data_IF_012947964235
#
_entry.id   IF_012947964235
#
_cell.length_a   1.000
_cell.length_b   1.000
_cell.length_c   1.000
_cell.angle_alpha   90.00
_cell.angle_beta   90.00
_cell.angle_gamma   90.00
#
_symmetry.space_group_name_H-M   'P 1'
#
loop_
_entity.id
_entity.type
_entity.pdbx_description
1 polymer ?
#
# COMPACT_ATOMS: atom_id res chain seq x y z
N UNK A 1 -19.12 -16.38 -5.31
CA UNK A 1 -19.44 -15.32 -6.13
C UNK A 1 -20.20 -13.94 -5.62
N UNK A 2 -20.79 -13.77 -4.26
CA UNK A 2 -21.56 -12.54 -3.94
C UNK A 2 -20.18 -11.67 -3.16
N UNK A 3 -19.60 -11.97 -2.60
CA UNK A 3 -18.62 -12.01 -1.69
C UNK A 3 -17.00 -10.94 -2.56
N UNK A 4 -17.20 -11.72 -3.77
CA UNK A 4 -16.13 -11.26 -4.69
C UNK A 4 -16.39 -9.80 -5.39
N UNK A 5 -17.58 -9.56 -6.18
CA UNK A 5 -18.16 -8.33 -6.83
C UNK A 5 -18.23 -7.71 -5.56
N UNK A 6 -18.54 -7.74 -3.93
CA UNK A 6 -18.19 -6.64 -3.13
C UNK A 6 -17.21 -6.30 -2.88
N UNK A 7 -15.85 -7.26 -2.33
CA UNK A 7 -15.01 -7.09 -2.33
C UNK A 7 -14.31 -5.89 -3.31
N UNK A 8 -14.55 -6.47 -4.82
CA UNK A 8 -14.19 -5.49 -6.18
C UNK A 8 -15.30 -4.00 -5.62
N UNK A 9 -16.30 -3.67 -5.35
CA UNK A 9 -16.95 -2.56 -5.01
C UNK A 9 -16.64 -1.85 -3.84
N UNK A 10 -16.00 -2.75 -2.94
CA UNK A 10 -15.49 -2.06 -2.03
C UNK A 10 -14.09 -1.08 -2.03
N UNK A 11 -13.67 -1.63 -3.04
CA UNK A 11 -11.75 -1.42 -3.53
C UNK A 11 -11.98 -0.37 -4.86
N UNK A 12 -13.29 -0.64 -5.38
CA UNK A 12 -13.44 0.25 -6.47
C UNK A 12 -13.39 1.88 -5.80
N UNK A 13 -12.92 2.77 -6.34
CA UNK A 13 -12.86 4.49 -5.79
C UNK A 13 -11.56 4.72 -4.59
N UNK A 14 -11.05 3.21 -4.43
CA UNK A 14 -9.99 3.31 -3.41
C UNK A 14 -8.69 4.29 -4.10
N UNK A 15 -8.22 5.02 -3.27
CA UNK A 15 -6.25 5.68 -3.94
C UNK A 15 -5.61 4.20 -4.33
N UNK A 16 -4.65 4.78 -5.34
CA UNK A 16 -3.85 3.78 -5.46
C UNK A 16 -2.43 3.21 -4.23
N UNK A 17 -2.05 2.37 -4.33
CA UNK A 17 -1.00 2.21 -3.54
C UNK A 17 -1.78 0.47 -2.60
N UNK A 18 -0.73 -0.10 -1.99
CA UNK A 18 -0.99 -1.39 -1.07
C UNK A 18 -1.99 -0.77 -0.07
N UNK A 19 -2.48 -2.89 0.58
CA UNK A 19 -3.62 -2.74 1.38
C UNK A 19 -3.66 -3.89 1.95
N UNK A 20 -3.60 -4.05 3.13
CA UNK A 20 -3.86 -5.48 4.06
C UNK A 20 -5.08 -5.81 4.34
N UNK A 21 -5.86 -6.99 3.61
CA UNK A 21 -7.13 -6.91 3.80
C UNK A 21 -6.73 -8.13 4.83
N UNK A 22 -7.60 -8.14 5.43
CA UNK A 22 -8.26 -9.20 6.65
C UNK A 22 -10.28 -9.60 6.20
N UNK A 23 -10.04 -10.99 5.76
CA UNK A 23 -11.10 -11.60 5.20
C UNK A 23 -10.93 -12.93 5.78
N UNK A 24 -12.21 -13.57 6.01
CA UNK A 24 -12.50 -15.09 6.07
C UNK A 24 -13.23 -15.39 5.57
N UNK A 25 -13.40 -17.00 4.70
CA UNK A 25 -14.23 -18.20 4.78
C UNK A 25 -14.55 -18.78 6.04
N UNK A 26 -16.00 -19.03 6.23
CA UNK A 26 -16.57 -19.46 7.05
C UNK A 26 -15.27 -19.35 8.31
N UNK A 27 -14.84 -20.41 9.05
CA UNK A 27 -14.02 -20.66 9.98
C UNK A 27 -12.69 -20.04 9.96
N UNK A 28 -12.12 -20.02 8.50
CA UNK A 28 -10.60 -19.71 8.46
C UNK A 28 -10.56 -18.30 8.10
N UNK A 29 -9.86 -17.77 8.55
CA UNK A 29 -9.81 -16.22 8.60
C UNK A 29 -7.96 -16.20 7.69
N UNK A 30 -8.08 -14.94 7.16
CA UNK A 30 -6.77 -14.76 5.66
C UNK A 30 -6.75 -13.46 5.85
N UNK A 31 -5.20 -13.25 6.14
CA UNK A 31 -4.88 -12.11 5.70
C UNK A 31 -3.94 -11.32 4.18
N UNK A 32 -3.93 -10.89 3.11
CA UNK A 32 -3.35 -10.80 2.36
C UNK A 32 -2.87 -9.28 2.14
N UNK A 33 -2.28 -8.89 0.72
CA UNK A 33 -1.92 -8.08 0.23
C UNK A 33 -2.51 -8.06 -0.70
N UNK A 34 -3.54 -6.09 -1.20
CA UNK A 34 -3.88 -6.02 -2.39
C UNK A 34 -3.21 -5.31 -3.17
N UNK A 35 -2.78 -4.56 -4.05
CA UNK A 35 -2.13 -4.03 -4.60
C UNK A 35 -3.67 -3.02 -5.62
N UNK A 36 -3.45 -1.68 -5.58
CA UNK A 36 -4.51 -0.69 -6.37
C UNK A 36 -3.77 -0.11 -7.16
N UNK A 37 -3.24 -0.04 -8.04
CA UNK A 37 -2.72 0.97 -9.31
C UNK A 37 -3.02 2.24 -9.75
N UNK A 38 -4.31 1.44 -10.78
CA UNK A 38 -5.23 3.13 -11.60
C UNK A 38 -6.69 2.62 -11.11
N UNK A 39 -7.28 3.07 -11.67
CA UNK A 39 -8.74 3.15 -11.55
C UNK A 39 -9.36 2.60 -13.08
N UNK A 40 -8.41 1.70 -13.76
CA UNK A 40 -8.64 1.10 -14.80
C UNK A 40 -8.11 -0.13 -15.37
N UNK A 41 -6.96 -0.57 -14.42
CA UNK A 41 -6.70 -1.21 -14.01
C UNK A 41 -6.65 -2.81 -12.53
N UNK A 42 -7.08 -4.04 -13.55
CA UNK A 42 -7.58 -5.39 -12.32
C UNK A 42 -6.74 -4.88 -11.12
N UNK A 43 -7.54 -4.87 -10.09
CA UNK A 43 -7.15 -5.33 -8.62
C UNK A 43 -6.46 -6.22 -8.78
N UNK A 44 -4.84 -6.26 -8.24
CA UNK A 44 -4.27 -7.07 -8.00
C UNK A 44 -4.03 -8.11 -6.47
N UNK A 45 -3.70 -9.03 -6.39
CA UNK A 45 -3.29 -9.75 -4.83
C UNK A 45 -2.12 -10.53 -4.82
N UNK A 46 -1.55 -10.28 -3.79
CA UNK A 46 -0.32 -11.34 -3.85
C UNK A 46 -0.49 -12.95 -3.46
N UNK A 47 -0.58 -13.72 -4.06
CA UNK A 47 -1.24 -15.03 -3.20
C UNK A 47 -0.29 -15.99 -3.60
N UNK A 48 0.39 -17.02 -2.32
CA UNK A 48 1.17 -17.97 -1.99
C UNK A 48 2.68 -17.27 -2.04
N UNK A 49 3.13 -18.57 -1.89
CA UNK A 49 4.81 -18.33 -1.95
C UNK A 49 5.40 -19.07 -3.34
N UNK A 50 6.15 -18.37 -4.24
CA UNK A 50 6.98 -19.16 -5.45
C UNK A 50 8.08 -18.91 -5.14
N UNK A 51 9.31 -20.19 -5.05
CA UNK A 51 10.74 -19.72 -4.70
C UNK A 51 11.44 -19.76 -5.59
N UNK A 52 10.59 -19.28 -7.13
CA UNK A 52 11.45 -19.66 -8.07
C UNK A 52 11.37 -17.62 -8.53
N UNK A 53 10.45 -16.99 -8.22
CA UNK A 53 10.07 -15.78 -8.59
C UNK A 53 11.02 -14.51 -7.83
N UNK A 54 10.99 -13.06 -8.48
CA UNK A 54 11.72 -12.81 -7.77
C UNK A 54 10.72 -11.36 -7.75
N UNK A 55 10.45 -10.82 -7.13
CA UNK A 55 9.99 -11.14 -5.42
C UNK A 55 9.44 -12.82 -5.13
N UNK A 56 9.58 -13.66 -4.47
CA UNK A 56 9.25 -14.92 -4.31
C UNK A 56 7.88 -15.45 -3.99
N UNK A 57 7.30 -14.61 -4.59
CA UNK A 57 5.52 -13.82 -4.56
C UNK A 57 4.40 -14.05 -5.74
N UNK A 58 3.97 -14.92 -6.02
CA UNK A 58 2.66 -14.55 -7.43
C UNK A 58 1.63 -13.46 -7.02
N UNK A 59 1.62 -12.69 -8.21
CA UNK A 59 0.53 -12.03 -8.45
C UNK A 59 -0.47 -12.36 -9.21
N UNK A 60 -2.06 -12.29 -8.64
CA UNK A 60 -2.99 -12.79 -8.88
C UNK A 60 -3.90 -11.55 -9.32
N UNK A 61 -5.09 -11.98 -10.24
CA UNK A 61 -6.35 -10.68 -10.04
C UNK A 61 -7.41 -11.22 -9.06
N UNK A 62 -7.99 -10.49 -8.61
CA UNK A 62 -8.79 -10.65 -7.30
C UNK A 62 -9.98 -11.28 -7.73
N UNK A 63 -10.32 -11.30 -8.91
CA UNK A 63 -11.09 -11.96 -9.30
C UNK A 63 -10.84 -13.65 -9.56
N UNK A 64 -9.63 -14.09 -9.50
CA UNK A 64 -9.21 -15.92 -9.35
C UNK A 64 -9.45 -16.01 -7.53
N UNK A 65 -9.92 -15.59 -6.69
CA UNK A 65 -9.51 -15.36 -5.38
C UNK A 65 -11.08 -16.21 -5.16
N UNK A 66 -12.30 -16.21 -5.43
CA UNK A 66 -13.19 -17.40 -5.79
C UNK A 66 -13.35 -17.47 -4.28
N UNK A 67 -12.95 -16.91 -2.75
CA UNK A 67 -13.13 -17.98 -1.23
C UNK A 67 -13.45 -17.04 -0.37
N UNK A 68 -12.99 -15.48 -0.36
CA UNK A 68 -13.11 -15.11 1.25
C UNK A 68 -14.76 -15.06 0.96
N UNK A 69 -15.47 -15.50 2.03
CA UNK A 69 -17.03 -14.95 2.35
C UNK A 69 -17.20 -13.63 2.92
N UNK A 70 -16.06 -13.03 3.58
CA UNK A 70 -16.62 -11.70 4.44
C UNK A 70 -15.14 -10.95 4.61
N UNK A 71 -15.26 -9.56 4.38
CA UNK A 71 -14.19 -8.87 4.50
C UNK A 71 -14.83 -8.13 5.95
N UNK A 72 -12.84 -8.30 7.04
CA UNK A 72 -13.24 -7.72 7.90
C UNK A 72 -13.15 -6.28 8.04
N UNK A 73 -11.40 -6.40 7.33
CA UNK A 73 -10.88 -5.09 7.39
C UNK A 73 -9.96 -5.26 6.11
N UNK A 74 -9.96 -3.39 5.85
CA UNK A 74 -9.09 -3.21 5.25
C UNK A 74 -8.37 -1.88 5.16
N UNK A 75 -7.18 -2.47 5.64
CA UNK A 75 -6.20 -1.13 5.98
C UNK A 75 -4.87 -0.74 4.89
N UNK A 76 -4.89 0.63 4.59
CA UNK A 76 -3.82 1.27 3.88
C UNK A 76 -2.61 1.17 4.38
N UNK A 77 -1.35 0.41 3.28
CA UNK A 77 -0.13 0.36 3.91
C UNK A 77 0.52 1.96 3.75
N UNK A 78 1.19 2.55 4.67
CA UNK A 78 1.58 3.44 4.22
C UNK A 78 2.96 3.95 4.43
N UNK A 79 3.72 3.73 3.78
CA UNK A 79 5.23 3.48 4.17
C UNK A 79 6.19 4.91 4.52
N UNK A 80 6.80 5.05 5.95
CA UNK A 80 6.92 6.26 6.05
C UNK A 80 7.75 6.97 5.04
N UNK A 81 7.11 8.18 5.52
CA UNK A 81 8.12 8.95 3.74
C UNK A 81 9.71 9.36 4.72
N UNK A 82 10.85 8.94 4.02
CA UNK A 82 11.80 9.44 4.35
C UNK A 82 11.61 10.92 5.08
N UNK A 83 12.68 11.26 6.21
CA UNK A 83 12.52 12.28 6.63
C UNK A 83 13.56 13.10 5.85
N UNK A 84 13.19 14.26 4.96
CA UNK A 84 13.87 15.13 4.45
C UNK A 84 15.08 15.30 5.38
N UNK A 85 16.67 16.09 4.88
CA UNK A 85 17.48 16.08 5.60
C UNK A 85 17.37 17.48 5.89
N UNK A 86 17.46 18.29 7.05
CA UNK A 86 16.90 19.47 7.60
C UNK A 86 17.88 20.10 7.14
N UNK A 87 18.52 20.62 6.05
CA UNK A 87 18.89 21.64 5.31
C UNK A 87 19.51 22.77 6.84
N UNK A 88 20.96 22.68 6.76
CA UNK A 88 21.80 23.63 8.04
C UNK A 88 21.26 25.00 7.46
N UNK A 89 20.42 25.31 8.93
CA UNK A 89 20.71 27.26 8.80
C UNK A 89 21.42 27.48 8.54
N UNK A 90 22.05 28.84 7.20
CA UNK A 90 22.93 29.28 7.05
C UNK A 90 23.18 30.40 8.15
N UNK A 91 24.16 29.94 9.26
CA UNK A 91 24.67 31.25 10.28
C UNK A 91 24.80 32.47 9.82
N UNK A 92 23.99 33.33 9.43
CA UNK A 92 24.21 35.33 9.10
C UNK A 92 25.36 35.32 9.62
N UNK A 93 26.76 35.43 8.91
CA UNK A 93 27.68 36.13 9.58
C UNK A 93 27.17 37.94 9.76
N UNK A 94 26.81 38.27 10.63
CA UNK A 94 26.96 39.78 10.93
C UNK A 94 28.21 40.33 10.86
N UNK A 95 28.05 40.71 9.84
CA UNK A 95 29.50 41.63 9.06
C UNK A 95 29.88 42.85 10.22
N UNK A 96 30.24 42.94 10.90
CA UNK A 96 30.64 44.01 11.53
C UNK A 96 31.69 45.21 10.81
N UNK A 97 30.72 46.21 10.70
CA UNK A 97 31.23 47.70 9.78
C UNK A 97 32.38 48.10 10.72
N UNK A 98 33.30 47.52 10.48
CA UNK A 98 34.73 49.02 11.07
C UNK A 98 34.78 49.90 10.43
N UNK A 99 34.50 50.89 10.88
CA UNK A 99 34.71 52.27 10.75
C UNK A 99 35.98 52.51 10.99
N UNK A 100 36.86 53.15 10.11
CA UNK A 100 38.21 53.81 10.07
C UNK A 100 38.20 55.15 10.34
N UNK A 101 38.84 55.52 11.47
CA UNK A 101 39.51 57.19 11.92
C UNK A 101 40.94 56.79 11.73
#
# INVERSE_FOLDING_TARGET
>A
MLSEVLMEKAVWGLPPGYYIVHAAEDIIEHCFTLIIRDPSDPVMFYDGYHERDDPPVILEQLTILGWPTNMYALCRVVLPRPKRPRRPKKKSSKKTKLSRN
#
